data_IF_645041404697
#
_entry.id   IF_645041404697
#
_cell.length_a   1.000
_cell.length_b   1.000
_cell.length_c   1.000
_cell.angle_alpha   90.00
_cell.angle_beta   90.00
_cell.angle_gamma   90.00
#
_symmetry.space_group_name_H-M   'P 1'
#
loop_
_entity.id
_entity.type
_entity.pdbx_description
1 polymer ?
#
# COMPACT_ATOMS: atom_id res chain seq x y z
N UNK A 1 50.09 -55.57 15.74
CA UNK A 1 49.18 -55.06 16.08
C UNK A 1 49.33 -54.47 17.94
N UNK A 2 50.29 -53.73 18.28
CA UNK A 2 49.70 -53.66 19.81
C UNK A 2 49.44 -53.01 20.24
N UNK A 3 49.01 -54.05 21.60
CA UNK A 3 47.85 -53.66 22.08
C UNK A 3 47.81 -52.42 22.77
N UNK A 4 48.85 -51.62 23.27
CA UNK A 4 48.77 -50.10 23.59
C UNK A 4 48.66 -49.35 22.78
N UNK A 5 48.28 -49.53 21.19
CA UNK A 5 47.58 -48.46 20.69
C UNK A 5 46.14 -48.61 20.49
N UNK A 6 45.90 -49.95 21.01
CA UNK A 6 43.96 -50.13 21.18
C UNK A 6 43.63 -49.96 22.44
N UNK A 7 44.87 -49.59 23.63
CA UNK A 7 44.42 -49.13 25.04
C UNK A 7 44.00 -47.69 24.54
N UNK A 8 44.89 -47.12 23.86
CA UNK A 8 44.79 -45.22 23.59
C UNK A 8 43.47 -44.98 23.18
N UNK A 9 43.28 -45.79 22.05
CA UNK A 9 42.09 -45.37 21.42
C UNK A 9 40.71 -45.70 21.96
N UNK A 10 40.56 -46.99 22.64
CA UNK A 10 39.84 -46.79 24.04
C UNK A 10 39.02 -46.00 25.29
N UNK A 11 40.57 -44.87 25.63
CA UNK A 11 40.46 -44.54 26.84
C UNK A 11 40.47 -42.93 26.23
N UNK A 12 40.47 -42.71 24.86
CA UNK A 12 40.10 -41.18 24.08
C UNK A 12 38.10 -41.33 23.57
N UNK A 13 37.87 -42.79 23.66
CA UNK A 13 36.70 -42.70 23.97
C UNK A 13 35.83 -42.35 24.92
N UNK A 14 35.68 -40.99 25.02
CA UNK A 14 34.99 -40.22 25.55
C UNK A 14 33.50 -40.46 25.08
N UNK A 15 32.45 -40.21 25.79
CA UNK A 15 30.70 -39.71 25.33
C UNK A 15 31.23 -38.98 23.84
N UNK A 16 31.35 -39.88 22.85
CA UNK A 16 30.98 -39.07 21.31
C UNK A 16 30.13 -37.46 21.85
N UNK A 17 30.74 -36.24 21.14
CA UNK A 17 30.01 -34.80 20.84
C UNK A 17 28.74 -35.18 20.64
N UNK A 18 27.40 -35.98 21.51
CA UNK A 18 26.22 -35.82 21.09
C UNK A 18 25.97 -34.99 19.94
N UNK A 19 25.73 -35.59 19.07
CA UNK A 19 24.64 -34.24 18.52
C UNK A 19 25.87 -33.22 17.98
N UNK A 20 25.89 -33.65 16.84
CA UNK A 20 26.15 -32.88 15.67
C UNK A 20 24.57 -31.87 14.94
N UNK A 21 24.59 -30.96 15.94
CA UNK A 21 23.49 -30.35 15.47
C UNK A 21 23.78 -29.47 14.38
N UNK A 22 23.42 -30.19 13.28
CA UNK A 22 23.23 -29.68 11.66
C UNK A 22 22.60 -28.08 11.99
N UNK A 23 23.42 -27.27 12.09
CA UNK A 23 23.17 -25.55 12.16
C UNK A 23 21.39 -24.97 11.85
N UNK A 24 20.69 -26.15 11.04
CA UNK A 24 19.18 -25.68 11.17
C UNK A 24 18.60 -26.01 12.28
N UNK A 25 18.53 -25.69 13.23
CA UNK A 25 17.40 -26.09 14.62
C UNK A 25 16.81 -24.97 14.14
N UNK A 26 15.40 -25.78 14.30
CA UNK A 26 14.39 -24.80 13.89
C UNK A 26 14.35 -23.35 15.00
N UNK A 27 14.70 -23.28 16.68
CA UNK A 27 15.16 -22.32 16.98
C UNK A 27 15.70 -21.14 16.42
N UNK A 28 16.54 -21.96 15.98
CA UNK A 28 17.82 -20.85 15.16
C UNK A 28 17.32 -19.96 14.04
N UNK A 29 16.44 -20.50 12.83
CA UNK A 29 15.67 -19.45 12.22
C UNK A 29 14.79 -18.94 12.75
N UNK A 30 14.52 -18.98 14.15
CA UNK A 30 13.29 -17.87 14.96
C UNK A 30 13.95 -16.95 15.02
N UNK A 31 15.16 -16.88 15.79
CA UNK A 31 16.35 -16.11 16.65
C UNK A 31 17.00 -15.20 15.70
N UNK A 32 17.84 -15.75 14.85
CA UNK A 32 18.65 -15.38 13.64
C UNK A 32 17.94 -14.80 12.09
N UNK A 33 17.11 -15.73 11.99
CA UNK A 33 16.31 -15.46 10.48
C UNK A 33 16.74 -16.72 10.08
N UNK A 34 16.50 -16.96 8.76
CA UNK A 34 16.17 -18.07 8.22
C UNK A 34 17.54 -17.75 7.01
N UNK A 35 18.63 -18.62 6.72
CA UNK A 35 19.48 -18.83 5.61
C UNK A 35 18.89 -19.44 4.68
N UNK A 36 17.83 -19.98 4.06
CA UNK A 36 17.21 -20.93 3.09
C UNK A 36 16.79 -20.04 2.27
N UNK A 37 17.50 -20.26 1.30
CA UNK A 37 16.60 -19.22 0.16
C UNK A 37 15.23 -19.32 -0.01
N UNK A 38 14.82 -20.49 -0.03
CA UNK A 38 13.45 -20.89 -0.36
C UNK A 38 12.17 -19.84 0.58
N UNK A 39 12.79 -19.90 2.03
CA UNK A 39 12.16 -19.40 2.75
C UNK A 39 12.28 -17.49 2.81
N UNK A 40 13.42 -17.07 2.13
CA UNK A 40 13.59 -15.64 2.01
C UNK A 40 12.97 -15.29 0.87
N UNK A 41 12.49 -16.20 0.13
CA UNK A 41 11.80 -16.05 -1.21
C UNK A 41 10.17 -15.92 -0.73
N UNK A 42 9.46 -16.47 0.38
CA UNK A 42 8.46 -16.61 1.35
C UNK A 42 8.19 -15.13 1.45
N UNK A 43 9.43 -14.62 2.58
CA UNK A 43 9.07 -13.60 3.23
C UNK A 43 9.21 -12.62 2.46
N UNK A 44 9.96 -12.14 0.80
CA UNK A 44 9.87 -11.47 0.25
C UNK A 44 8.53 -11.29 0.06
N UNK A 45 8.06 -12.54 -0.74
CA UNK A 45 6.35 -12.29 -1.01
C UNK A 45 5.28 -11.93 -0.33
N UNK A 46 5.78 -12.23 1.19
CA UNK A 46 5.04 -11.96 2.04
C UNK A 46 4.78 -10.33 2.38
N UNK A 47 5.97 -9.55 2.35
CA UNK A 47 6.50 -8.27 1.88
C UNK A 47 5.93 -7.63 1.05
N UNK A 48 5.97 -8.10 -0.35
CA UNK A 48 5.50 -7.78 -1.36
C UNK A 48 4.11 -7.71 -1.43
N UNK A 49 2.89 -8.29 -0.66
CA UNK A 49 1.90 -8.54 -0.77
C UNK A 49 1.23 -7.36 0.81
N UNK A 50 2.39 -7.50 1.80
CA UNK A 50 2.05 -6.27 2.61
C UNK A 50 1.58 -5.14 2.13
N UNK A 51 2.96 -4.33 1.47
CA UNK A 51 2.80 -3.40 0.51
C UNK A 51 2.08 -2.98 -0.14
N UNK A 52 1.23 -4.39 -0.99
CA UNK A 52 -0.21 -3.78 -2.11
C UNK A 52 -0.95 -3.51 -0.88
N UNK A 53 -0.97 -4.20 0.20
CA UNK A 53 -2.40 -4.13 1.31
C UNK A 53 -2.55 -2.55 2.10
N UNK A 54 -1.31 -2.41 1.99
CA UNK A 54 -1.23 -0.83 2.80
C UNK A 54 -1.71 0.30 2.07
N UNK A 55 -1.03 -0.12 0.03
CA UNK A 55 -1.64 0.78 -0.46
C UNK A 55 -2.89 0.95 -1.37
N UNK A 56 -3.90 -0.30 -0.76
CA UNK A 56 -5.23 -0.79 -0.69
C UNK A 56 -6.15 0.38 0.42
N UNK A 57 -5.44 -0.30 1.61
CA UNK A 57 -5.81 0.96 2.80
C UNK A 57 -5.85 2.15 2.68
N UNK A 58 -4.78 2.89 2.19
CA UNK A 58 -4.17 4.14 2.08
C UNK A 58 -6.02 5.09 1.02
N UNK A 59 -6.09 4.16 -0.32
CA UNK A 59 -6.36 4.00 -0.96
C UNK A 59 -8.11 4.07 -0.73
N UNK A 60 -8.56 3.38 0.48
CA UNK A 60 -9.85 3.16 0.96
C UNK A 60 -9.84 4.38 1.91
N UNK A 61 -8.93 4.84 3.12
CA UNK A 61 -8.76 5.80 3.50
C UNK A 61 -9.24 7.12 2.62
N UNK A 62 -8.51 7.46 1.66
CA UNK A 62 -8.97 8.31 0.63
C UNK A 62 -10.60 8.43 -0.12
N UNK A 63 -10.84 7.55 -0.43
CA UNK A 63 -12.37 7.62 -0.50
C UNK A 63 -13.42 7.57 0.58
N UNK A 64 -13.27 6.95 1.39
CA UNK A 64 -13.82 7.14 2.48
C UNK A 64 -13.66 8.46 3.30
N UNK A 65 -12.82 8.95 3.52
CA UNK A 65 -12.74 10.42 3.78
C UNK A 65 -13.74 11.25 3.25
N UNK A 66 -14.49 11.92 4.40
CA UNK A 66 -15.58 12.91 3.91
C UNK A 66 -14.87 14.32 3.47
N UNK A 67 -15.20 14.61 2.46
CA UNK A 67 -14.74 15.83 1.13
C UNK A 67 -14.34 16.73 2.78
N UNK A 68 -13.25 17.51 2.35
CA UNK A 68 -12.32 18.29 2.85
C UNK A 68 -13.50 19.57 3.34
N UNK A 69 -14.43 19.49 2.54
CA UNK A 69 -15.93 20.73 2.69
C UNK A 69 -17.13 20.14 3.05
N UNK A 70 -17.13 19.20 3.39
CA UNK A 70 -18.44 18.67 4.02
C UNK A 70 -18.75 19.62 5.34
N UNK A 71 -19.67 20.24 5.11
CA UNK A 71 -20.36 20.99 5.64
C UNK A 71 -20.88 20.66 7.51
N UNK A 72 -20.13 20.93 8.21
CA UNK A 72 -20.67 20.39 9.63
C UNK A 72 -21.93 20.30 9.92
N UNK A 73 -22.54 21.81 9.11
CA UNK A 73 -24.37 21.82 9.10
C UNK A 73 -24.86 21.64 8.31
N UNK A 74 -25.61 20.30 7.87
CA UNK A 74 -26.19 19.58 6.71
C UNK A 74 -27.48 20.89 6.64
N UNK A 75 -28.09 21.66 5.42
CA UNK A 75 -29.13 21.90 5.17
C UNK A 75 -30.44 21.72 6.14
N UNK A 76 -30.97 22.12 6.78
CA UNK A 76 -31.96 22.23 7.55
C UNK A 76 -33.27 21.17 6.28
N UNK A 77 -33.40 19.57 6.26
CA UNK A 77 -34.12 18.92 5.42
C UNK A 77 -35.19 19.36 5.96
N UNK A 78 -36.03 20.08 5.38
CA UNK A 78 -37.51 20.24 5.32
C UNK A 78 -38.51 19.10 5.07
N UNK A 79 -38.65 18.28 6.43
CA UNK A 79 -39.53 17.23 6.08
C UNK A 79 -40.59 17.46 5.08
N UNK A 80 -40.47 16.89 3.92
CA UNK A 80 -41.69 16.49 3.06
C UNK A 80 -42.60 15.56 3.59
N UNK A 81 -43.85 16.29 3.92
CA UNK A 81 -44.72 15.78 4.62
C UNK A 81 -45.61 15.45 3.05
N UNK A 82 -46.29 13.76 2.94
CA UNK A 82 -47.19 14.19 2.11
C UNK A 82 -48.31 14.85 2.02
N UNK A 83 -48.63 15.58 1.49
CA UNK A 83 -50.30 16.44 1.51
C UNK A 83 -50.04 17.43 2.32
N UNK A 84 -48.59 17.85 2.26
CA UNK A 84 -49.36 19.79 3.15
C UNK A 84 -48.94 20.71 2.05
N UNK A 85 -49.39 21.64 1.82
CA UNK A 85 -49.64 22.63 0.48
C UNK A 85 -48.14 23.39 0.37
N UNK A 86 -47.51 23.01 -0.23
CA UNK A 86 -46.27 24.31 -0.03
C UNK A 86 -46.64 25.23 -1.25
N UNK A 87 -46.89 26.43 -0.60
CA UNK A 87 -47.06 28.08 -0.79
C UNK A 87 -45.55 28.58 -0.60
N UNK A 88 -44.54 28.17 -1.99
CA UNK A 88 -43.92 28.80 -2.07
C UNK A 88 -44.14 30.35 -2.68
N UNK A 89 -43.30 31.35 -1.84
CA UNK A 89 -43.36 32.93 -2.10
C UNK A 89 -42.01 32.78 -3.49
N UNK A 90 -42.40 33.90 -4.36
CA UNK A 90 -42.19 33.83 -5.36
C UNK A 90 -40.75 34.27 -5.55
N UNK A 91 -39.82 33.60 -5.98
CA UNK A 91 -38.29 33.49 -6.32
C UNK A 91 -37.67 35.03 -6.85
N UNK A 92 -37.24 36.09 -6.17
CA UNK A 92 -36.84 37.07 -6.56
C UNK A 92 -35.68 36.69 -7.65
N UNK A 93 -34.96 37.20 -9.15
CA UNK A 93 -34.27 37.35 -9.90
C UNK A 93 -32.72 37.04 -9.17
N UNK A 94 -32.10 35.98 -9.80
CA UNK A 94 -30.68 35.87 -9.38
C UNK A 94 -30.01 37.14 -10.17
N UNK A 95 -28.65 37.80 -8.87
CA UNK A 95 -28.03 38.53 -9.12
C UNK A 95 -27.26 38.26 -10.80
N UNK A 96 -26.77 38.62 -11.77
CA UNK A 96 -26.62 38.60 -12.90
C UNK A 96 -24.57 38.35 -12.76
N UNK A 97 -24.41 38.04 -11.51
CA UNK A 97 -22.91 37.64 -11.15
C UNK A 97 -22.27 36.56 -11.38
N UNK A 98 -23.08 35.05 -11.47
CA UNK A 98 -23.17 33.93 -11.31
C UNK A 98 -21.27 33.57 -11.14
N UNK A 99 -20.79 32.88 -10.01
CA UNK A 99 -19.08 32.87 -10.02
C UNK A 99 -18.75 31.08 -11.65
N UNK A 100 -20.15 30.86 -11.85
CA UNK A 100 -19.83 29.79 -12.80
C UNK A 100 -18.60 29.89 -13.49
N UNK A 101 -18.57 30.70 -14.18
CA UNK A 101 -17.23 30.71 -15.37
C UNK A 101 -16.23 30.78 -14.48
N UNK A 102 -15.58 31.21 -13.35
CA UNK A 102 -14.49 31.16 -12.77
C UNK A 102 -14.04 30.09 -12.67
N UNK A 103 -14.93 28.84 -12.46
CA UNK A 103 -15.03 27.62 -11.99
C UNK A 103 -14.66 27.15 -12.78
N UNK A 104 -15.33 27.24 -14.43
CA UNK A 104 -14.91 27.09 -15.74
C UNK A 104 -13.40 27.17 -16.22
N UNK A 105 -13.21 28.20 -15.86
CA UNK A 105 -11.30 28.53 -16.23
C UNK A 105 -10.58 27.55 -15.25
N UNK A 106 -10.76 27.39 -14.24
CA UNK A 106 -10.32 26.43 -13.40
C UNK A 106 -9.83 24.98 -13.59
N UNK A 107 -10.97 24.79 -14.44
CA UNK A 107 -11.56 23.04 -14.16
C UNK A 107 -10.69 23.13 -16.01
N UNK A 108 -10.68 23.86 -16.47
CA UNK A 108 -9.82 23.92 -18.40
C UNK A 108 -8.86 23.84 -17.39
N UNK A 109 -7.77 24.76 -16.66
CA UNK A 109 -6.59 24.50 -16.66
C UNK A 109 -6.29 23.09 -16.23
N UNK A 110 -6.51 22.73 -14.95
CA UNK A 110 -6.59 21.57 -14.61
C UNK A 110 -6.56 20.09 -15.29
N UNK A 111 -7.63 20.11 -16.12
CA UNK A 111 -7.51 19.14 -17.64
C UNK A 111 -5.92 19.51 -18.51
N UNK A 112 -5.78 20.66 -18.32
CA UNK A 112 -4.65 20.99 -19.56
C UNK A 112 -3.27 20.83 -18.91
N UNK A 113 -2.94 20.77 -17.24
CA UNK A 113 -1.81 20.31 -16.87
C UNK A 113 -2.01 18.70 -17.04
N UNK A 114 -3.25 18.28 -16.33
CA UNK A 114 -3.17 16.69 -16.10
C UNK A 114 -2.47 16.33 -17.65
N UNK A 115 -2.92 16.54 -18.71
CA UNK A 115 -2.85 16.07 -20.16
C UNK A 115 -1.38 16.33 -20.60
N UNK A 116 -0.27 17.39 -20.00
CA UNK A 116 0.59 17.69 -20.02
C UNK A 116 1.94 16.77 -19.54
N UNK A 117 1.53 16.61 -18.06
CA UNK A 117 1.99 15.39 -17.36
C UNK A 117 1.63 13.86 -17.87
N UNK A 118 0.65 13.59 -18.41
CA UNK A 118 0.85 12.42 -18.87
C UNK A 118 1.43 12.08 -20.41
N UNK A 119 1.37 13.42 -20.89
CA UNK A 119 2.43 13.33 -22.16
C UNK A 119 3.95 13.26 -22.29
N UNK A 120 4.18 13.71 -21.04
CA UNK A 120 5.51 13.60 -20.66
C UNK A 120 5.66 12.28 -19.73
N UNK A 121 4.87 11.53 -19.42
CA UNK A 121 5.31 10.26 -19.00
C UNK A 121 5.29 9.49 -19.97
N UNK A 122 4.20 9.48 -20.88
CA UNK A 122 4.65 8.78 -21.97
C UNK A 122 5.51 9.01 -22.89
N UNK A 123 6.45 10.36 -23.32
CA UNK A 123 7.50 10.68 -23.60
C UNK A 123 8.64 9.88 -22.94
N UNK A 124 8.72 10.19 -21.42
CA UNK A 124 9.53 9.46 -21.12
C UNK A 124 9.90 8.08 -21.29
N UNK A 125 8.53 7.47 -21.04
CA UNK A 125 8.55 5.70 -21.11
C UNK A 125 8.99 5.55 -22.85
N UNK A 126 8.72 6.12 -23.66
CA UNK A 126 9.38 5.61 -25.04
C UNK A 126 10.89 6.19 -25.24
N UNK A 127 11.15 6.97 -24.20
CA UNK A 127 12.70 7.39 -23.96
C UNK A 127 13.35 6.04 -23.51
N UNK A 128 13.13 5.64 -22.06
CA UNK A 128 13.45 4.60 -21.53
C UNK A 128 13.28 2.94 -22.79
N UNK A 129 12.08 3.34 -23.34
CA UNK A 129 12.38 1.94 -24.30
C UNK A 129 13.30 2.04 -25.88
N UNK A 130 13.54 3.71 -25.72
CA UNK A 130 14.83 3.42 -26.73
C UNK A 130 16.02 3.02 -26.58
N UNK A 131 16.78 3.31 -25.16
CA UNK A 131 17.90 3.58 -24.25
C UNK A 131 18.66 1.99 -24.17
N UNK A 132 17.60 1.23 -24.06
CA UNK A 132 17.57 -0.33 -23.69
C UNK A 132 17.83 -1.21 -24.98
N UNK A 133 17.85 -0.73 -26.09
CA UNK A 133 18.56 -1.59 -27.46
C UNK A 133 19.90 -1.31 -27.89
#
# INVERSE_FOLDING_TARGET
MDATTLGKQLLNAGPDPRVQLDGRSKDHAAIFGTEDEDEQGLLDQERALQAQRDQLKVLERVLNAPPPNADPHPPAMIPLTPGGQMTMPPLMPTPSGSQLDRTRNQTQRSVDDMQRRVDELRRGADTLRQGGR
#
